data_IF_456073464229
#
_entry.id   IF_456073464229
#
_cell.length_a   1.000
_cell.length_b   1.000
_cell.length_c   1.000
_cell.angle_alpha   90.00
_cell.angle_beta   90.00
_cell.angle_gamma   90.00
#
_symmetry.space_group_name_H-M   'P 1'
#
loop_
_entity.id
_entity.type
_entity.pdbx_description
1 polymer ?
#
# COMPACT_ATOMS: atom_id res chain seq x y z
N UNK A 1 14.73 -65.80 -72.45
CA UNK A 1 13.78 -66.07 -71.85
C UNK A 1 13.49 -65.69 -70.06
N UNK A 2 13.02 -65.02 -70.16
CA UNK A 2 12.38 -65.05 -68.65
C UNK A 2 13.61 -64.04 -67.90
N UNK A 3 13.54 -62.84 -67.86
CA UNK A 3 13.38 -62.44 -66.09
C UNK A 3 12.95 -60.70 -66.23
N UNK A 4 11.52 -60.53 -66.19
CA UNK A 4 11.38 -59.11 -65.50
C UNK A 4 10.10 -59.20 -65.13
N UNK A 5 10.01 -59.27 -63.52
CA UNK A 5 9.11 -58.82 -63.15
C UNK A 5 9.26 -58.88 -61.44
N UNK A 6 9.99 -57.89 -60.87
CA UNK A 6 9.89 -57.70 -58.97
C UNK A 6 10.77 -56.35 -59.14
N UNK A 7 10.02 -55.29 -59.54
CA UNK A 7 10.21 -53.72 -59.26
C UNK A 7 9.40 -53.06 -59.35
N UNK A 8 8.35 -53.20 -59.19
CA UNK A 8 7.37 -51.83 -59.27
C UNK A 8 6.36 -52.27 -57.91
N UNK A 9 6.89 -52.66 -56.48
CA UNK A 9 5.47 -52.60 -55.51
C UNK A 9 6.75 -51.73 -54.33
N UNK A 10 7.37 -51.41 -54.06
CA UNK A 10 8.33 -50.50 -53.14
C UNK A 10 8.46 -48.64 -52.99
N UNK A 11 7.79 -48.74 -54.31
CA UNK A 11 7.40 -46.91 -54.51
C UNK A 11 6.28 -46.33 -53.72
N UNK A 12 5.35 -46.62 -53.06
CA UNK A 12 4.29 -46.44 -52.54
C UNK A 12 3.83 -46.46 -51.36
N UNK A 13 5.04 -46.69 -50.06
CA UNK A 13 4.85 -46.95 -49.09
C UNK A 13 5.91 -45.38 -48.15
N UNK A 14 6.36 -44.36 -48.59
CA UNK A 14 6.75 -43.70 -48.09
C UNK A 14 6.54 -41.85 -48.53
N UNK A 15 5.16 -41.74 -48.82
CA UNK A 15 4.06 -40.20 -48.93
C UNK A 15 3.22 -39.99 -47.81
N UNK A 16 3.57 -41.12 -46.70
CA UNK A 16 2.36 -40.85 -45.48
C UNK A 16 2.91 -40.43 -43.99
N UNK A 17 4.07 -40.09 -43.93
CA UNK A 17 4.57 -39.54 -43.03
C UNK A 17 5.40 -37.93 -42.83
N UNK A 18 4.51 -36.91 -43.08
CA UNK A 18 5.08 -35.54 -43.10
C UNK A 18 4.07 -34.77 -42.95
N UNK A 19 3.09 -35.44 -42.29
CA UNK A 19 1.96 -34.37 -41.22
C UNK A 19 2.90 -33.64 -40.14
N UNK A 20 3.63 -32.84 -40.21
CA UNK A 20 4.06 -31.75 -38.86
C UNK A 20 2.87 -31.61 -38.53
N UNK A 21 2.05 -31.48 -37.53
CA UNK A 21 1.27 -30.38 -36.97
C UNK A 21 1.94 -29.74 -36.90
N UNK A 22 2.32 -28.56 -37.29
CA UNK A 22 2.53 -26.91 -37.25
C UNK A 22 1.72 -26.74 -36.06
N UNK A 23 2.42 -27.21 -34.53
CA UNK A 23 1.94 -26.55 -33.89
C UNK A 23 2.07 -24.99 -33.43
N UNK A 24 0.89 -24.46 -33.70
CA UNK A 24 1.31 -22.97 -33.30
C UNK A 24 2.00 -22.78 -32.25
N UNK A 25 2.74 -21.65 -32.25
CA UNK A 25 3.81 -21.24 -31.23
C UNK A 25 2.91 -21.16 -29.90
N UNK A 26 3.26 -21.96 -28.89
CA UNK A 26 2.42 -21.57 -27.27
C UNK A 26 2.31 -20.04 -27.43
N UNK A 27 1.47 -19.28 -26.77
CA UNK A 27 1.21 -18.24 -26.51
C UNK A 27 2.32 -18.47 -24.61
N UNK A 28 2.31 -17.10 -24.83
CA UNK A 28 3.38 -16.57 -23.15
C UNK A 28 2.17 -17.28 -22.41
N UNK A 29 0.81 -17.29 -21.84
CA UNK A 29 0.38 -17.88 -21.31
C UNK A 29 0.68 -19.04 -20.72
N UNK A 30 0.00 -19.83 -21.96
CA UNK A 30 0.46 -21.23 -22.26
C UNK A 30 1.69 -22.09 -21.99
N UNK A 31 2.79 -21.21 -22.20
CA UNK A 31 3.96 -21.87 -21.46
C UNK A 31 4.31 -20.89 -20.29
N UNK A 32 3.87 -20.21 -19.53
CA UNK A 32 3.43 -20.15 -18.11
C UNK A 32 2.89 -21.14 -17.36
N UNK A 33 1.93 -21.30 -17.64
CA UNK A 33 0.90 -22.64 -17.36
C UNK A 33 1.64 -23.57 -17.26
N UNK A 34 2.32 -24.18 -18.52
CA UNK A 34 3.05 -25.58 -18.26
C UNK A 34 3.86 -25.44 -17.38
N UNK A 35 4.88 -24.39 -17.71
CA UNK A 35 5.91 -24.13 -15.87
C UNK A 35 5.73 -24.25 -14.58
N UNK A 36 4.29 -23.63 -15.03
CA UNK A 36 3.71 -23.92 -13.22
C UNK A 36 3.38 -25.32 -13.11
N UNK A 37 2.82 -25.80 -13.52
CA UNK A 37 2.31 -27.21 -13.48
C UNK A 37 3.04 -27.95 -13.34
N UNK A 38 4.77 -28.05 -14.37
CA UNK A 38 5.39 -28.89 -13.82
C UNK A 38 6.56 -28.65 -12.36
N UNK A 39 6.16 -27.22 -12.09
CA UNK A 39 7.16 -26.51 -11.10
C UNK A 39 6.26 -27.24 -9.57
N UNK A 40 4.89 -27.05 -10.02
CA UNK A 40 3.67 -28.01 -9.03
C UNK A 40 3.95 -29.14 -8.66
N UNK A 41 4.33 -29.81 -9.62
CA UNK A 41 4.19 -31.21 -9.79
C UNK A 41 5.53 -31.84 -8.87
N UNK A 42 6.76 -30.89 -9.38
CA UNK A 42 8.11 -31.08 -8.83
C UNK A 42 8.00 -30.44 -7.11
N UNK A 43 7.45 -29.66 -6.33
CA UNK A 43 7.58 -29.09 -5.43
C UNK A 43 6.38 -29.12 -4.52
N UNK A 44 5.41 -29.46 -4.93
CA UNK A 44 4.29 -29.25 -4.17
C UNK A 44 3.62 -30.67 -4.89
N UNK A 45 3.49 -31.93 -5.05
CA UNK A 45 3.29 -32.75 -5.74
C UNK A 45 1.42 -33.36 -4.34
N UNK A 46 1.61 -32.98 -3.69
CA UNK A 46 0.87 -33.28 -2.86
C UNK A 46 -0.46 -32.57 -2.29
N UNK A 47 -0.13 -30.96 -3.19
CA UNK A 47 -0.90 -29.82 -2.48
C UNK A 47 -2.47 -29.90 -3.69
N UNK A 48 -3.17 -29.96 -3.29
CA UNK A 48 -4.88 -29.59 -3.96
C UNK A 48 -5.40 -28.32 -4.04
N UNK A 49 -5.40 -27.41 -5.30
CA UNK A 49 -6.16 -26.32 -5.32
C UNK A 49 -7.46 -26.26 -4.50
N UNK A 50 -7.72 -24.65 -3.99
CA UNK A 50 -8.86 -24.60 -3.54
C UNK A 50 -10.26 -24.36 -4.60
N UNK A 51 -11.12 -23.97 -4.53
CA UNK A 51 -12.06 -23.98 -5.57
C UNK A 51 -11.90 -22.81 -6.77
N UNK A 52 -11.06 -22.02 -6.36
CA UNK A 52 -10.99 -21.25 -7.66
C UNK A 52 -9.28 -21.16 -7.75
N UNK A 53 -8.80 -21.80 -7.37
CA UNK A 53 -7.34 -22.60 -8.26
C UNK A 53 -5.85 -22.10 -7.17
N UNK A 54 -6.23 -21.46 -6.16
CA UNK A 54 -5.25 -21.21 -5.12
C UNK A 54 -4.62 -22.42 -4.35
N UNK A 55 -3.09 -22.49 -4.35
CA UNK A 55 -2.73 -23.71 -3.37
C UNK A 55 -2.42 -22.98 -1.92
N UNK A 56 -3.13 -23.37 -0.91
CA UNK A 56 -2.64 -23.49 0.21
C UNK A 56 -1.42 -24.15 0.18
N UNK A 57 -0.37 -23.80 1.17
CA UNK A 57 1.01 -24.31 1.16
C UNK A 57 1.01 -24.45 2.90
N UNK A 58 0.79 -23.28 3.45
CA UNK A 58 0.75 -23.83 4.91
C UNK A 58 -0.71 -22.52 5.38
N UNK A 59 -0.87 -22.74 6.75
CA UNK A 59 -1.92 -22.78 7.20
C UNK A 59 -2.29 -22.66 8.85
N UNK A 60 -2.27 -21.47 9.35
CA UNK A 60 -1.81 -20.81 10.66
C UNK A 60 -3.28 -20.33 11.20
N UNK A 61 -4.05 -21.25 11.71
CA UNK A 61 -5.48 -20.44 11.87
C UNK A 61 -5.35 -19.59 12.62
N UNK A 62 -6.00 -17.88 12.80
CA UNK A 62 -5.71 -16.89 13.79
C UNK A 62 -6.41 -17.10 13.95
N UNK A 63 -7.10 -16.54 15.64
CA UNK A 63 -8.12 -16.39 16.85
C UNK A 63 -8.69 -15.26 16.81
N UNK A 64 -8.50 -13.77 16.46
CA UNK A 64 -9.22 -12.36 16.04
C UNK A 64 -10.17 -13.01 15.34
N UNK A 65 -10.79 -11.52 14.70
CA UNK A 65 -11.15 -11.10 13.86
C UNK A 65 -11.62 -11.52 12.54
N UNK A 66 -12.78 -12.77 12.16
CA UNK A 66 -12.71 -13.18 10.53
C UNK A 66 -12.46 -11.83 9.58
N UNK A 67 -11.63 -12.08 8.49
CA UNK A 67 -11.87 -10.78 7.09
C UNK A 67 -12.70 -11.75 6.61
N UNK A 68 -13.56 -10.98 6.57
CA UNK A 68 -15.30 -11.03 5.36
C UNK A 68 -14.60 -9.50 4.49
N UNK A 69 -15.65 -9.78 3.26
CA UNK A 69 -15.80 -9.19 2.30
C UNK A 69 -16.18 -7.78 2.50
N UNK A 70 -15.96 -6.85 1.35
CA UNK A 70 -16.41 -5.50 1.78
C UNK A 70 -15.91 -4.82 3.02
N UNK A 71 -14.15 -5.10 3.60
CA UNK A 71 -13.81 -4.69 4.64
C UNK A 71 -12.36 -4.34 4.32
N UNK A 72 -11.61 -4.33 5.13
CA UNK A 72 -9.86 -3.80 5.00
C UNK A 72 -9.47 -4.72 6.05
N UNK A 73 -8.19 -5.90 5.01
CA UNK A 73 -7.31 -6.30 5.59
C UNK A 73 -6.40 -6.02 6.29
N UNK A 74 -5.29 -5.63 7.21
CA UNK A 74 -4.11 -5.16 7.57
C UNK A 74 -3.09 -6.07 7.31
N UNK A 75 -1.89 -6.72 6.70
CA UNK A 75 -1.13 -7.25 6.08
C UNK A 75 0.46 -7.70 6.34
N UNK A 76 0.64 -8.30 7.13
CA UNK A 76 2.65 -8.28 6.80
C UNK A 76 2.45 -9.08 6.03
N UNK A 77 3.61 -8.96 4.69
CA UNK A 77 3.43 -9.98 3.42
C UNK A 77 4.85 -10.13 3.08
N UNK A 78 5.63 -11.23 2.77
CA UNK A 78 6.80 -11.24 1.93
C UNK A 78 5.92 -11.95 0.35
N UNK A 79 6.52 -11.16 -0.91
CA UNK A 79 6.02 -12.08 -2.17
C UNK A 79 6.93 -12.47 -3.22
N UNK A 80 6.55 -13.66 -3.52
CA UNK A 80 8.16 -14.11 -4.01
C UNK A 80 7.74 -14.65 -5.67
N UNK A 81 8.22 -14.58 -6.79
CA UNK A 81 7.85 -15.77 -7.99
C UNK A 81 8.38 -16.90 -7.22
N UNK A 82 8.15 -18.08 -8.29
CA UNK A 82 8.32 -19.37 -8.27
C UNK A 82 9.85 -19.79 -8.24
N UNK A 83 10.92 -18.83 -8.46
CA UNK A 83 12.33 -19.02 -8.54
C UNK A 83 12.83 -18.37 -6.85
N UNK A 84 12.23 -17.48 -6.04
CA UNK A 84 11.96 -17.32 -4.75
C UNK A 84 12.90 -15.90 -4.65
N UNK A 85 12.41 -15.09 -5.64
CA UNK A 85 13.01 -13.54 -6.28
C UNK A 85 12.28 -13.20 -5.04
N UNK A 86 12.26 -11.93 -4.24
CA UNK A 86 11.27 -11.24 -3.83
C UNK A 86 11.21 -10.12 -4.64
N UNK A 87 9.60 -10.09 -4.96
CA UNK A 87 8.57 -9.06 -5.69
C UNK A 87 8.16 -7.90 -5.12
N UNK A 88 7.88 -8.06 -3.69
CA UNK A 88 7.20 -7.06 -2.74
C UNK A 88 7.59 -7.70 -0.68
N UNK A 89 7.81 -6.45 -0.46
CA UNK A 89 7.67 -7.12 1.26
C UNK A 89 6.80 -5.78 2.05
N UNK A 90 7.01 -5.92 3.70
CA UNK A 90 6.35 -4.95 4.74
C UNK A 90 7.24 -5.20 5.69
N UNK A 91 8.02 -5.99 6.12
CA UNK A 91 9.32 -6.27 7.04
C UNK A 91 10.87 -5.20 6.99
N UNK A 92 11.04 -4.72 7.96
CA UNK A 92 12.14 -3.84 7.73
C UNK A 92 13.58 -4.49 7.81
N UNK A 93 13.57 -5.95 8.59
CA UNK A 93 14.60 -6.88 8.46
C UNK A 93 14.74 -7.45 6.76
N UNK A 94 13.39 -7.56 6.44
CA UNK A 94 13.98 -8.43 4.79
C UNK A 94 14.28 -6.83 4.07
N UNK A 95 13.94 -5.94 4.43
CA UNK A 95 14.42 -4.50 3.61
C UNK A 95 16.04 -4.23 3.90
N UNK A 96 16.60 -4.63 5.13
CA UNK A 96 18.33 -4.90 5.50
C UNK A 96 18.91 -5.91 5.00
N UNK A 97 17.96 -7.04 4.63
CA UNK A 97 18.63 -8.27 3.86
C UNK A 97 19.00 -8.19 2.67
N UNK A 98 18.31 -7.59 2.14
CA UNK A 98 17.96 -7.48 0.16
C UNK A 98 19.22 -5.96 0.34
N UNK A 99 19.19 -5.12 1.63
CA UNK A 99 20.26 -3.95 0.83
C UNK A 99 19.19 -2.73 0.21
N UNK A 100 18.02 -2.92 0.68
CA UNK A 100 17.04 -2.12 0.27
C UNK A 100 16.60 -1.10 1.39
N UNK A 101 16.86 -1.23 2.46
CA UNK A 101 16.58 -0.73 3.74
C UNK A 101 16.38 0.83 3.52
N UNK A 102 15.74 1.82 4.21
CA UNK A 102 15.84 3.20 3.70
C UNK A 102 15.06 4.12 4.97
N UNK A 103 15.50 4.55 6.03
CA UNK A 103 15.25 5.18 6.72
C UNK A 103 13.91 6.14 7.17
N UNK A 104 13.42 6.57 5.60
CA UNK A 104 12.41 7.29 5.46
C UNK A 104 11.14 6.69 4.96
N UNK A 105 11.28 5.05 5.03
CA UNK A 105 10.42 4.26 4.51
C UNK A 105 9.93 3.19 5.57
N UNK A 106 8.35 3.72 5.30
CA UNK A 106 7.36 2.51 6.67
C UNK A 106 7.36 0.89 5.96
N UNK A 107 7.84 0.24 7.45
CA UNK A 107 7.96 -0.84 7.42
C UNK A 107 7.33 -1.48 7.95
N UNK A 108 6.13 -2.22 8.03
CA UNK A 108 4.62 -2.66 8.86
C UNK A 108 3.55 -2.85 8.16
N UNK A 109 2.40 -3.38 8.98
CA UNK A 109 1.30 -4.11 8.01
C UNK A 109 0.86 -3.30 7.26
N UNK A 110 -0.26 -3.18 6.03
CA UNK A 110 -0.16 -2.43 5.16
C UNK A 110 -1.66 -3.26 4.67
N UNK A 111 -2.91 -1.96 4.62
CA UNK A 111 -3.82 -2.29 4.40
C UNK A 111 -4.04 -2.85 2.86
N UNK A 112 -5.03 -3.81 2.72
CA UNK A 112 -5.54 -3.92 1.41
C UNK A 112 -7.53 -4.27 1.65
N UNK A 113 -8.04 -3.83 0.92
CA UNK A 113 -9.05 -4.06 0.65
C UNK A 113 -9.73 -5.25 -0.07
N UNK A 114 -10.84 -5.52 0.96
CA UNK A 114 -11.91 -7.16 0.32
C UNK A 114 -13.02 -6.84 -0.09
N UNK A 115 -13.13 -5.20 -0.70
CA UNK A 115 -13.53 -5.14 -1.99
C UNK A 115 -13.94 -5.74 -2.92
N UNK A 116 -15.10 -6.09 -3.56
CA UNK A 116 -15.36 -7.45 -4.89
C UNK A 116 -14.47 -6.50 -6.08
N UNK A 117 -13.17 -7.06 -7.03
CA UNK A 117 -12.85 -6.47 -7.83
C UNK A 117 -11.42 -5.89 -7.43
N UNK A 118 -10.98 -5.47 -5.91
CA UNK A 118 -10.25 -4.69 -5.74
C UNK A 118 -8.79 -5.61 -5.42
N UNK A 119 -8.80 -6.81 -5.12
CA UNK A 119 -7.81 -7.76 -5.17
C UNK A 119 -8.00 -8.68 -6.37
N UNK A 120 -6.66 -9.41 -6.76
CA UNK A 120 -6.59 -10.22 -7.40
C UNK A 120 -7.45 -11.28 -6.78
N UNK A 121 -8.27 -12.28 -7.92
CA UNK A 121 -9.14 -13.18 -7.64
C UNK A 121 -8.41 -14.33 -6.49
N UNK A 122 -7.48 -14.53 -6.66
CA UNK A 122 -6.62 -15.42 -5.97
C UNK A 122 -6.19 -15.16 -4.45
N UNK A 123 -5.37 -13.81 -4.31
CA UNK A 123 -5.68 -13.40 -2.95
C UNK A 123 -6.69 -12.88 -2.40
N UNK A 124 -7.54 -12.79 -3.31
CA UNK A 124 -9.50 -12.68 -2.31
C UNK A 124 -9.49 -13.93 -1.67
N UNK A 125 -9.33 -14.83 -2.44
CA UNK A 125 -10.08 -16.23 -2.27
C UNK A 125 -8.94 -16.69 -1.19
N UNK A 126 -7.56 -16.56 -1.28
CA UNK A 126 -6.81 -17.13 -0.05
C UNK A 126 -7.02 -16.23 1.27
N UNK A 127 -7.59 -14.72 1.43
CA UNK A 127 -7.39 -13.97 2.45
C UNK A 127 -9.16 -14.24 3.04
N UNK A 128 -10.41 -14.10 2.69
CA UNK A 128 -11.52 -14.38 2.73
C UNK A 128 -11.71 -15.36 3.66
N UNK A 129 -12.20 -15.00 4.92
CA UNK A 129 -12.51 -16.32 5.79
C UNK A 129 -11.11 -16.53 6.80
N UNK A 130 -9.90 -16.24 6.48
CA UNK A 130 -9.12 -15.99 7.76
C UNK A 130 -9.29 -14.90 8.94
N UNK A 131 -9.03 -15.45 9.90
CA UNK A 131 -8.82 -14.54 11.18
C UNK A 131 -7.18 -13.65 11.50
N UNK A 132 -7.53 -12.47 11.90
CA UNK A 132 -6.58 -12.08 12.65
C UNK A 132 -5.49 -12.88 13.80
N UNK A 133 -4.31 -12.70 13.68
CA UNK A 133 -3.41 -13.20 13.85
C UNK A 133 -3.25 -15.01 13.38
N UNK A 134 -3.80 -15.28 12.37
CA UNK A 134 -3.60 -16.11 11.42
C UNK A 134 -2.33 -15.87 10.17
N UNK A 135 -1.79 -16.81 10.09
CA UNK A 135 -0.41 -17.08 8.72
C UNK A 135 -0.73 -17.95 7.30
N UNK A 136 -0.95 -17.39 6.64
CA UNK A 136 -1.17 -18.35 5.63
C UNK A 136 0.04 -17.66 4.43
N UNK A 137 0.34 -19.49 3.88
CA UNK A 137 1.68 -19.39 2.69
C UNK A 137 0.72 -19.82 1.10
N UNK A 138 0.35 -19.21 0.45
CA UNK A 138 -0.17 -19.29 -0.69
C UNK A 138 0.70 -19.49 -2.33
N UNK A 139 0.36 -20.31 -2.91
CA UNK A 139 0.75 -19.75 -4.56
C UNK A 139 -0.58 -19.60 -5.22
N UNK A 140 -0.50 -18.70 -5.35
CA UNK A 140 -1.16 -17.75 -6.75
C UNK A 140 -0.99 -17.79 -8.16
N UNK A 141 -1.66 -18.96 -8.75
CA UNK A 141 -1.21 -19.23 -10.34
C UNK A 141 -1.56 -17.56 -11.08
N UNK A 142 -0.77 -17.52 -12.20
CA UNK A 142 -0.48 -16.56 -12.99
C UNK A 142 -2.06 -16.44 -13.36
N UNK A 143 -3.22 -16.83 -13.82
CA UNK A 143 -4.21 -16.51 -14.17
C UNK A 143 -5.41 -15.94 -12.75
N UNK A 144 -4.91 -16.11 -11.76
CA UNK A 144 -5.86 -15.57 -10.13
C UNK A 144 -4.64 -14.65 -9.98
N UNK A 145 -3.76 -14.35 -10.87
CA UNK A 145 -3.56 -12.65 -9.87
C UNK A 145 -4.04 -11.71 -11.28
N UNK A 146 -4.89 -12.03 -12.09
CA UNK A 146 -5.71 -10.71 -12.29
C UNK A 146 -7.14 -10.63 -11.41
N UNK A 147 -7.30 -9.36 -11.41
CA UNK A 147 -8.42 -9.05 -11.03
C UNK A 147 -10.36 -9.30 -11.87
N UNK A 148 -9.60 -10.12 -12.38
CA UNK A 148 -10.98 -10.64 -13.52
C UNK A 148 -10.70 -12.25 -13.27
N UNK A 149 -11.76 -12.92 -12.83
CA UNK A 149 -12.14 -14.61 -12.92
C UNK A 149 -11.94 -15.21 -14.28
N UNK A 150 -11.43 -16.02 -15.09
CA UNK A 150 -11.57 -16.22 -16.54
C UNK A 150 -12.55 -17.88 -16.40
N UNK A 151 -13.50 -17.29 -16.96
CA UNK A 151 -14.55 -18.51 -17.17
C UNK A 151 -13.86 -20.15 -17.71
N UNK A 152 -12.94 -19.94 -18.33
CA UNK A 152 -12.39 -21.19 -18.77
C UNK A 152 -10.75 -20.61 -19.05
N UNK A 153 -10.06 -22.02 -19.21
CA UNK A 153 -8.85 -22.06 -18.98
C UNK A 153 -8.63 -21.31 -21.05
N UNK A 154 -9.10 -21.51 -21.35
CA UNK A 154 -9.23 -21.43 -22.79
C UNK A 154 -8.90 -20.07 -22.97
N UNK A 155 -9.66 -19.36 -22.46
CA UNK A 155 -10.11 -17.53 -22.36
C UNK A 155 -8.33 -17.41 -22.07
N UNK A 156 -8.01 -17.41 -20.67
CA UNK A 156 -6.74 -17.21 -20.22
C UNK A 156 -5.81 -17.44 -21.28
N UNK A 157 -5.47 -18.69 -21.66
CA UNK A 157 -4.35 -18.75 -22.98
C UNK A 157 -4.28 -18.19 -23.84
N UNK A 158 -5.83 -17.32 -24.20
CA UNK A 158 -6.02 -16.43 -25.62
C UNK A 158 -5.29 -15.10 -25.09
N UNK A 159 -5.05 -14.79 -24.03
CA UNK A 159 -4.79 -13.41 -23.59
C UNK A 159 -3.60 -13.26 -23.48
N UNK A 160 -3.74 -11.90 -24.22
CA UNK A 160 -1.81 -11.04 -24.59
C UNK A 160 -1.14 -10.80 -23.53
N UNK A 161 -1.73 -10.29 -22.62
CA UNK A 161 -1.20 -9.88 -21.21
C UNK A 161 -0.98 -11.00 -20.23
N UNK A 162 0.33 -11.57 -19.80
CA UNK A 162 0.61 -12.35 -18.59
C UNK A 162 0.63 -11.75 -17.95
N UNK A 163 0.31 -12.24 -16.67
CA UNK A 163 0.34 -11.78 -14.90
C UNK A 163 1.35 -13.23 -14.69
N UNK A 164 2.33 -12.81 -13.73
CA UNK A 164 3.39 -13.75 -13.00
C UNK A 164 2.32 -14.42 -11.87
N UNK A 165 2.89 -16.13 -11.81
CA UNK A 165 2.73 -17.02 -10.53
C UNK A 165 3.23 -16.07 -9.64
N UNK A 166 2.09 -15.99 -8.97
CA UNK A 166 3.17 -15.24 -7.17
C UNK A 166 3.06 -16.15 -5.86
N UNK A 167 3.74 -16.59 -5.14
CA UNK A 167 4.01 -17.12 -3.52
C UNK A 167 3.52 -15.69 -2.71
N UNK A 168 2.55 -15.87 -1.93
CA UNK A 168 2.19 -14.90 -1.08
C UNK A 168 2.89 -15.54 0.19
N UNK A 169 3.35 -15.05 1.13
CA UNK A 169 3.74 -15.50 2.64
C UNK A 169 3.14 -14.39 3.31
N UNK A 170 2.21 -14.49 4.38
CA UNK A 170 1.12 -13.27 4.61
C UNK A 170 0.69 -13.71 6.09
N UNK A 171 0.71 -12.41 7.02
CA UNK A 171 0.06 -12.92 8.23
C UNK A 171 -1.20 -11.74 8.49
N UNK A 172 -2.14 -11.92 8.91
CA UNK A 172 -3.63 -11.02 8.84
C UNK A 172 -3.12 -10.31 10.15
N UNK A 173 -2.76 -8.94 10.50
CA UNK A 173 -2.41 -8.04 12.01
C UNK A 173 -3.54 -7.13 12.06
N UNK A 174 -4.68 -7.18 10.92
CA UNK A 174 -5.87 -6.60 11.60
C UNK A 174 -7.02 -6.61 10.40
N UNK A 175 -8.11 -6.62 10.86
CA UNK A 175 -9.61 -6.67 9.97
C UNK A 175 -10.68 -5.42 10.43
N UNK A 176 -11.60 -4.69 9.71
CA UNK A 176 -12.30 -3.47 9.83
C UNK A 176 -13.44 -3.52 8.48
N UNK A 177 -14.03 -3.65 9.24
CA UNK A 177 -15.38 -3.08 7.98
C UNK A 177 -15.54 -1.68 7.40
N UNK A 178 -15.05 -0.85 8.12
CA UNK A 178 -15.06 0.83 8.77
C UNK A 178 -13.87 1.59 8.94
N UNK A 179 -12.99 1.17 7.57
CA UNK A 179 -11.86 2.15 7.88
C UNK A 179 -11.85 3.67 8.95
N UNK A 180 -12.59 4.56 8.65
CA UNK A 180 -12.96 5.52 8.80
C UNK A 180 -12.78 5.52 10.65
N UNK A 181 -13.59 4.97 11.01
CA UNK A 181 -13.92 3.95 12.58
C UNK A 181 -12.72 3.32 12.90
N UNK A 182 -11.94 2.78 12.35
CA UNK A 182 -11.18 2.02 13.08
C UNK A 182 -10.08 3.16 12.76
N UNK A 183 -9.41 4.32 11.62
CA UNK A 183 -8.37 5.53 11.94
C UNK A 183 -8.64 6.44 13.27
N UNK A 184 -10.39 6.52 13.45
CA UNK A 184 -10.55 7.03 14.82
C UNK A 184 -10.14 6.85 15.95
N UNK A 185 -10.25 5.22 16.08
CA UNK A 185 -9.53 4.31 17.12
C UNK A 185 -8.60 4.50 17.12
N UNK A 186 -7.24 4.31 16.45
CA UNK A 186 -6.25 4.64 17.02
C UNK A 186 -5.92 5.84 16.77
N UNK A 187 -6.23 6.97 16.52
CA UNK A 187 -6.02 8.37 16.98
C UNK A 187 -6.44 8.32 18.43
N UNK A 188 -7.66 7.77 18.98
CA UNK A 188 -8.35 7.86 20.02
C UNK A 188 -6.88 7.03 21.02
N UNK A 189 -6.22 5.80 20.71
CA UNK A 189 -5.40 5.54 21.32
C UNK A 189 -3.88 6.36 21.31
N UNK A 190 -3.72 7.02 20.22
CA UNK A 190 -2.79 7.59 20.33
C UNK A 190 -2.71 9.12 21.24
N UNK A 191 -3.90 9.22 21.38
CA UNK A 191 -3.91 10.74 22.18
C UNK A 191 -3.93 10.18 23.30
N UNK A 192 -4.42 9.24 24.11
CA UNK A 192 -4.41 8.29 25.65
C UNK A 192 -3.02 8.07 25.99
N UNK A 193 -1.69 7.91 24.76
CA UNK A 193 -0.68 7.35 24.87
C UNK A 193 0.52 8.40 25.08
N UNK A 194 -0.44 9.57 24.49
CA UNK A 194 0.53 10.97 24.81
C UNK A 194 0.11 11.64 25.62
N UNK A 195 -0.86 11.46 26.44
CA UNK A 195 -1.78 12.21 27.27
C UNK A 195 -0.77 13.64 28.00
N UNK A 196 0.37 13.75 28.62
CA UNK A 196 1.25 14.42 28.33
C UNK A 196 1.67 15.58 27.79
N UNK A 197 1.62 15.45 26.58
CA UNK A 197 1.06 16.66 25.10
C UNK A 197 -0.17 16.92 24.62
N UNK A 198 -1.16 16.12 25.26
CA UNK A 198 -2.44 16.32 24.29
C UNK A 198 -3.76 16.79 25.70
N UNK A 199 -3.16 16.53 26.66
CA UNK A 199 -3.99 16.34 27.62
C UNK A 199 -5.11 15.41 27.66
N UNK A 200 -6.42 15.90 28.30
CA UNK A 200 -7.76 14.58 28.13
C UNK A 200 -8.27 14.63 27.02
N UNK A 201 -7.54 14.93 25.62
CA UNK A 201 -8.37 14.69 24.13
C UNK A 201 -8.88 13.24 24.17
N UNK A 202 -9.62 12.94 23.43
CA UNK A 202 -9.92 11.36 23.03
C UNK A 202 -10.50 11.34 21.60
N UNK A 203 -10.82 10.21 21.42
CA UNK A 203 -11.70 9.71 19.90
C UNK A 203 -12.57 10.91 19.60
N UNK A 204 -13.55 11.13 21.01
CA UNK A 204 -14.45 12.30 20.96
C UNK A 204 -14.91 13.46 20.73
N UNK A 205 -13.63 13.97 21.36
CA UNK A 205 -13.12 15.64 20.23
C UNK A 205 -12.20 15.75 18.95
N UNK A 206 -13.13 14.89 18.24
CA UNK A 206 -13.09 15.60 16.86
C UNK A 206 -13.99 17.09 16.71
N UNK A 207 -12.72 17.96 16.02
CA UNK A 207 -13.23 19.34 15.40
C UNK A 207 -14.92 19.05 14.90
N UNK A 208 -15.86 19.71 15.12
CA UNK A 208 -17.04 19.84 14.68
C UNK A 208 -17.50 20.02 13.54
N UNK A 209 -18.04 19.23 12.78
CA UNK A 209 -18.39 19.18 11.14
C UNK A 209 -16.51 18.55 10.69
N UNK A 210 -15.97 17.67 11.27
CA UNK A 210 -14.91 17.76 10.71
C UNK A 210 -14.40 15.93 11.60
N UNK A 211 -15.41 14.94 11.27
CA UNK A 211 -15.09 14.05 11.68
C UNK A 211 -13.76 13.67 11.35
N UNK A 212 -13.28 12.91 12.81
CA UNK A 212 -11.70 12.31 12.42
C UNK A 212 -10.62 13.21 12.51
N UNK A 213 -11.01 14.68 12.58
CA UNK A 213 -9.98 15.68 12.47
C UNK A 213 -9.58 16.18 14.26
N UNK A 214 -8.91 16.45 14.45
CA UNK A 214 -8.57 17.12 15.79
C UNK A 214 -7.56 18.13 16.18
N UNK A 215 -7.42 19.09 16.60
CA UNK A 215 -6.67 20.53 16.70
C UNK A 215 -6.48 20.34 18.21
N UNK A 216 -5.10 20.54 18.42
CA UNK A 216 -4.46 21.14 19.86
C UNK A 216 -3.54 22.65 19.96
N UNK A 217 -3.70 23.35 20.46
CA UNK A 217 -2.92 24.29 20.63
C UNK A 217 -1.80 23.89 21.66
N UNK A 218 -0.39 23.94 21.36
CA UNK A 218 0.48 23.54 22.25
C UNK A 218 1.37 25.13 23.23
N UNK A 219 1.15 25.57 22.03
CA UNK A 219 1.78 27.06 22.58
C UNK A 219 0.87 28.15 21.94
N UNK A 220 0.05 28.99 23.18
CA UNK A 220 -1.12 29.96 22.31
C UNK A 220 -0.16 31.44 21.50
N UNK A 221 -1.16 31.64 20.64
CA UNK A 221 -0.51 32.70 20.13
C UNK A 221 -0.87 33.97 21.09
N UNK A 222 -0.17 35.14 20.96
CA UNK A 222 -0.37 36.32 21.30
C UNK A 222 -1.51 37.39 21.30
N UNK A 223 -1.98 37.27 19.84
CA UNK A 223 -3.50 37.67 19.37
C UNK A 223 -4.08 36.56 18.85
N UNK A 224 -5.66 37.12 18.90
CA UNK A 224 -6.48 35.65 18.59
C UNK A 224 -7.16 36.26 17.25
N UNK A 225 -6.94 37.25 16.43
CA UNK A 225 -7.44 37.59 15.31
C UNK A 225 -7.02 36.40 13.97
N UNK A 226 -8.33 36.43 13.44
CA UNK A 226 -7.58 35.28 12.34
C UNK A 226 -7.15 36.38 11.20
N UNK A 227 -6.09 35.15 10.03
CA UNK A 227 -5.59 35.94 9.31
C UNK A 227 -6.87 36.19 8.07
N UNK A 228 -6.30 37.09 6.82
CA UNK A 228 -7.10 37.74 6.09
C UNK A 228 -7.01 36.70 5.18
N UNK A 229 -7.82 36.72 3.43
CA UNK A 229 -7.12 36.07 2.07
C UNK A 229 -6.04 37.16 1.83
N UNK A 230 -5.11 36.68 1.41
CA UNK A 230 -4.04 37.12 1.03
C UNK A 230 -2.83 37.33 1.63
N UNK A 231 -2.77 36.71 2.86
CA UNK A 231 -2.07 37.32 4.15
C UNK A 231 -0.99 36.22 3.80
N UNK A 232 -0.23 36.42 3.57
CA UNK A 232 1.21 35.77 3.45
C UNK A 232 1.73 35.32 5.01
N UNK A 233 1.99 34.45 5.53
CA UNK A 233 2.85 33.84 6.67
C UNK A 233 4.35 32.59 6.50
N UNK A 234 4.57 32.61 7.59
CA UNK A 234 6.13 31.53 7.15
C UNK A 234 5.45 30.98 8.39
N UNK A 235 6.19 29.37 8.55
CA UNK A 235 6.16 28.49 8.98
C UNK A 235 6.58 27.54 9.23
N UNK A 236 6.98 26.87 10.41
CA UNK A 236 7.87 25.40 10.52
C UNK A 236 6.96 24.05 10.85
N UNK A 237 6.76 23.26 10.28
CA UNK A 237 6.64 21.96 10.47
C UNK A 237 7.32 20.68 10.74
N UNK A 238 6.74 19.60 11.65
CA UNK A 238 7.25 18.35 11.34
C UNK A 238 5.69 17.47 11.38
N UNK A 239 5.68 16.68 10.19
CA UNK A 239 4.67 15.46 9.66
C UNK A 239 5.34 14.35 10.51
N UNK A 240 4.45 13.55 10.76
CA UNK A 240 4.82 12.36 11.60
C UNK A 240 3.43 11.01 11.35
N UNK A 241 3.99 9.97 11.29
CA UNK A 241 3.09 9.04 12.01
C UNK A 241 2.82 9.03 12.95
N UNK A 242 1.64 7.92 13.05
CA UNK A 242 0.98 7.84 14.71
C UNK A 242 1.78 7.07 16.10
N UNK A 243 3.02 6.01 15.28
CA UNK A 243 3.61 5.57 15.81
C UNK A 243 5.30 6.33 15.84
N UNK A 244 5.30 7.78 15.36
CA UNK A 244 6.62 8.73 15.93
C UNK A 244 7.27 8.86 14.15
N UNK A 245 6.80 7.83 13.61
CA UNK A 245 8.04 7.95 12.20
C UNK A 245 7.43 9.84 11.44
N UNK A 246 8.82 10.29 11.56
CA UNK A 246 8.74 11.29 11.08
C UNK A 246 8.87 11.38 9.54
N UNK A 247 8.37 11.73 8.81
CA UNK A 247 8.14 11.74 7.05
C UNK A 247 8.19 13.10 6.31
N UNK A 248 8.14 14.05 7.48
CA UNK A 248 8.80 15.43 6.56
C UNK A 248 8.48 16.44 7.57
N UNK A 249 9.74 17.37 7.46
CA UNK A 249 9.99 18.47 8.43
C UNK A 249 10.43 20.01 7.62
N UNK A 250 10.54 20.62 8.08
CA UNK A 250 11.53 21.98 7.62
C UNK A 250 12.47 22.00 8.89
N UNK A 251 13.14 21.59 9.32
CA UNK A 251 13.52 21.60 10.51
C UNK A 251 14.53 20.94 10.54
N UNK A 252 16.06 21.13 10.18
CA UNK A 252 16.95 19.89 9.50
C UNK A 252 17.68 19.42 10.58
N UNK A 253 17.76 19.67 11.75
CA UNK A 253 18.17 18.72 13.10
C UNK A 253 17.18 17.52 13.18
N UNK A 254 15.89 17.47 13.68
CA UNK A 254 14.71 16.72 12.84
C UNK A 254 15.19 15.89 12.07
N UNK A 255 15.45 16.67 10.68
CA UNK A 255 15.38 15.43 9.51
C UNK A 255 16.77 14.87 9.57
N UNK A 256 17.90 15.36 10.01
CA UNK A 256 18.95 14.00 10.30
C UNK A 256 18.59 13.48 11.82
N UNK A 257 18.29 13.72 12.92
CA UNK A 257 18.20 12.63 13.91
C UNK A 257 16.85 11.82 12.99
N UNK A 258 15.98 11.44 12.55
CA UNK A 258 15.20 10.63 11.32
C UNK A 258 15.67 10.60 10.58
N UNK A 259 16.68 10.69 9.86
CA UNK A 259 17.45 10.16 8.92
C UNK A 259 16.52 10.13 7.46
N UNK A 260 16.25 11.54 7.53
CA UNK A 260 15.36 12.03 6.30
C UNK A 260 15.85 13.05 5.63
N UNK A 261 17.29 13.42 6.05
CA UNK A 261 18.06 14.71 5.93
C UNK A 261 18.33 14.24 4.63
N UNK A 262 18.46 15.28 3.75
CA UNK A 262 18.78 15.42 2.04
C UNK A 262 19.20 16.60 1.38
N UNK A 263 20.47 16.54 1.33
CA UNK A 263 21.63 17.78 0.54
C UNK A 263 20.60 18.61 -0.67
N UNK A 264 19.44 18.07 -1.45
CA UNK A 264 19.16 18.67 -2.26
C UNK A 264 17.74 19.70 -1.34
N UNK A 265 17.67 19.68 -0.40
CA UNK A 265 16.53 20.33 0.41
C UNK A 265 16.93 21.59 1.41
N UNK A 266 16.23 22.86 1.11
CA UNK A 266 16.39 23.80 2.32
C UNK A 266 15.55 23.54 3.20
N UNK A 267 16.23 23.62 4.38
CA UNK A 267 15.48 23.81 5.88
C UNK A 267 15.39 24.69 6.53
N UNK A 268 14.02 25.39 5.97
CA UNK A 268 13.78 27.05 6.03
C UNK A 268 12.41 27.44 6.22
N UNK A 269 12.37 28.04 7.13
CA UNK A 269 10.26 28.41 7.69
C UNK A 269 9.72 28.31 6.20
N UNK A 270 8.43 27.57 5.62
CA UNK A 270 7.92 27.71 4.53
C UNK A 270 6.81 28.89 4.10
N UNK A 271 6.97 29.57 3.73
CA UNK A 271 5.88 30.53 2.91
C UNK A 271 4.07 29.88 2.56
N UNK A 272 3.08 30.57 3.57
CA UNK A 272 2.01 29.90 3.22
C UNK A 272 1.50 31.30 3.14
N UNK A 273 0.27 31.14 1.82
CA UNK A 273 -0.44 32.21 1.18
C UNK A 273 -2.20 31.75 1.71
N UNK A 274 -2.59 32.77 2.45
CA UNK A 274 -3.99 32.30 2.83
C UNK A 274 -5.11 32.77 2.11
N UNK A 275 -6.19 31.73 2.25
CA UNK A 275 -7.15 31.44 1.19
C UNK A 275 -8.17 32.46 2.01
N UNK A 276 -9.62 32.13 0.71
CA UNK A 276 -10.52 32.57 1.80
C UNK A 276 -11.63 31.26 3.15
N UNK A 277 -11.23 30.44 2.71
CA UNK A 277 -10.97 28.68 2.95
C UNK A 277 -9.84 28.13 2.97
N UNK A 278 -9.73 27.06 4.26
CA UNK A 278 -8.75 26.42 4.64
C UNK A 278 -8.17 25.75 2.99
N UNK A 279 -9.17 25.02 2.60
CA UNK A 279 -9.27 24.33 1.09
C UNK A 279 -8.13 25.20 0.19
N UNK A 280 -8.18 26.71 0.29
CA UNK A 280 -7.30 27.38 -0.63
C UNK A 280 -5.92 27.88 0.32
N UNK A 281 -5.82 27.67 0.77
CA UNK A 281 -4.75 27.90 0.96
C UNK A 281 -3.60 27.00 0.48
N UNK A 282 -2.45 28.02 0.27
CA UNK A 282 -1.39 27.57 -0.11
C UNK A 282 0.18 27.64 -0.19
N UNK A 283 0.98 26.30 -0.40
CA UNK A 283 2.79 26.33 -0.09
C UNK A 283 3.24 27.04 -0.86
N UNK A 284 4.39 27.72 -0.51
CA UNK A 284 5.53 28.14 -1.01
C UNK A 284 4.91 29.34 -2.01
N UNK A 285 6.27 29.64 -2.79
CA UNK A 285 6.01 30.87 -3.55
C UNK A 285 5.39 29.99 -5.28
N UNK A 286 5.64 29.11 -5.25
CA UNK A 286 4.53 28.51 -6.92
C UNK A 286 3.52 28.24 -6.14
N UNK A 287 2.83 28.60 -5.06
CA UNK A 287 1.40 28.26 -4.79
C UNK A 287 1.54 26.91 -4.85
N UNK A 288 1.44 25.89 -4.32
CA UNK A 288 1.20 25.00 -4.16
C UNK A 288 0.04 24.00 -3.71
N UNK A 289 -0.99 23.38 -3.18
CA UNK A 289 -2.00 22.79 -2.86
C UNK A 289 -1.07 21.98 -1.73
N UNK A 290 -2.20 22.11 -0.75
CA UNK A 290 -1.97 21.30 0.39
C UNK A 290 -2.73 20.48 1.10
N UNK A 291 -2.79 19.35 1.49
CA UNK A 291 -3.65 18.35 2.12
C UNK A 291 -4.61 19.33 3.12
N UNK A 292 -5.64 18.58 2.94
CA UNK A 292 -7.12 19.28 3.57
C UNK A 292 -6.77 19.41 4.99
N UNK A 293 -6.24 18.50 5.93
CA UNK A 293 -6.05 18.59 7.11
C UNK A 293 -4.81 19.32 7.61
N UNK A 294 -3.66 19.25 6.61
CA UNK A 294 -2.78 20.10 6.94
C UNK A 294 -3.12 21.79 6.94
N UNK A 295 -4.43 22.32 5.56
CA UNK A 295 -4.76 23.45 5.78
C UNK A 295 -5.74 23.43 7.17
N UNK A 296 -6.66 22.62 6.86
CA UNK A 296 -7.54 22.74 8.13
C UNK A 296 -6.82 22.79 9.63
N UNK A 297 -5.48 22.49 9.85
CA UNK A 297 -4.15 22.50 11.33
C UNK A 297 -4.15 24.32 11.24
N UNK A 298 -4.24 24.58 10.23
CA UNK A 298 -3.07 25.97 9.53
C UNK A 298 -4.80 27.27 9.90
N UNK A 299 -6.03 26.89 9.73
CA UNK A 299 -7.26 27.32 10.14
C UNK A 299 -7.66 27.59 11.59
N UNK A 300 -7.19 26.47 12.68
CA UNK A 300 -6.82 26.42 13.78
C UNK A 300 -6.06 27.73 14.31
N UNK A 301 -4.96 28.24 13.98
CA UNK A 301 -3.92 28.93 14.02
C UNK A 301 -4.13 30.20 14.05
N UNK A 302 -3.65 31.13 14.83
CA UNK A 302 -3.74 32.36 14.97
C UNK A 302 -1.58 32.80 14.94
N UNK A 303 -1.53 34.24 14.83
CA UNK A 303 -0.13 34.48 14.52
C UNK A 303 0.63 34.31 15.68
N UNK A 304 1.86 33.92 15.57
CA UNK A 304 3.14 33.24 16.60
C UNK A 304 2.20 31.46 17.16
N UNK A 305 1.23 31.25 17.01
CA UNK A 305 0.73 30.18 17.60
C UNK A 305 1.71 28.91 17.28
N UNK A 306 1.91 27.99 18.47
CA UNK A 306 2.46 26.58 18.10
C UNK A 306 1.14 25.59 18.46
N UNK A 307 0.89 24.59 17.38
CA UNK A 307 -0.32 23.99 17.28
C UNK A 307 -0.31 22.67 16.49
N UNK A 308 -1.09 21.46 16.63
CA UNK A 308 -0.78 20.30 16.11
C UNK A 308 -2.27 19.82 15.99
N UNK A 309 -2.12 19.54 14.27
CA UNK A 309 -3.55 18.76 13.81
C UNK A 309 -3.25 17.31 13.61
N UNK A 310 -4.14 16.42 13.90
CA UNK A 310 -4.13 15.10 13.66
C UNK A 310 -5.40 14.47 12.81
N UNK A 311 -5.51 14.22 12.39
CA UNK A 311 -6.15 13.47 11.54
C UNK A 311 -6.54 12.51 10.51
N UNK A 312 -7.29 11.61 10.78
CA UNK A 312 -7.42 10.60 9.27
C UNK A 312 -6.94 10.54 8.09
N UNK A 313 -6.67 9.64 7.32
CA UNK A 313 -6.10 9.25 6.03
C UNK A 313 -6.58 9.99 5.15
N UNK A 314 -8.06 10.56 5.18
CA UNK A 314 -9.28 10.96 4.20
C UNK A 314 -9.14 12.57 4.38
N UNK A 315 -8.56 13.03 4.90
CA UNK A 315 -7.76 14.48 4.80
C UNK A 315 -6.37 14.44 4.90
N UNK A 316 -5.55 13.62 4.40
CA UNK A 316 -4.25 13.79 4.01
C UNK A 316 -4.30 12.75 3.03
N UNK A 317 -3.51 11.70 2.66
CA UNK A 317 -3.05 11.00 1.61
C UNK A 317 -4.18 9.89 1.11
N UNK A 318 -5.24 9.55 1.86
CA UNK A 318 -6.18 8.43 1.54
C UNK A 318 -5.36 7.26 1.35
N UNK A 319 -6.43 6.46 0.67
CA UNK A 319 -6.06 5.02 0.20
C UNK A 319 -4.72 4.77 -0.31
N UNK A 320 -4.05 5.70 -0.98
CA UNK A 320 -2.89 5.08 -1.41
C UNK A 320 -1.99 5.49 -1.34
N UNK A 321 -1.78 6.60 0.12
CA UNK A 321 -0.83 7.18 0.79
C UNK A 321 0.11 8.05 -0.02
N UNK A 322 1.54 8.08 0.38
CA UNK A 322 2.19 8.94 -0.23
C UNK A 322 4.00 8.01 -0.54
N UNK A 323 4.14 7.60 -1.44
CA UNK A 323 5.55 7.05 -1.78
C UNK A 323 5.82 5.77 -1.02
N UNK A 324 6.83 5.96 -0.29
CA UNK A 324 7.20 4.79 0.75
C UNK A 324 6.90 5.29 1.88
N UNK A 325 6.68 6.38 2.30
CA UNK A 325 6.96 6.33 3.69
C UNK A 325 5.85 7.06 4.21
N UNK A 326 4.39 7.28 3.21
CA UNK A 326 2.95 7.11 4.20
C UNK A 326 2.57 6.11 3.57
N UNK A 327 2.40 4.75 4.04
CA UNK A 327 0.92 3.75 3.83
C UNK A 327 -0.51 4.00 3.73
N UNK A 328 -1.17 3.70 2.90
CA UNK A 328 -2.29 3.85 2.57
C UNK A 328 -3.05 4.06 3.91
N UNK A 329 -4.26 4.50 4.10
CA UNK A 329 -4.89 4.83 5.28
C UNK A 329 -4.54 4.70 6.50
N UNK A 330 -3.35 5.84 6.49
CA UNK A 330 -2.78 6.38 7.34
C UNK A 330 -3.48 7.57 8.37
N UNK A 331 -3.31 7.62 9.43
CA UNK A 331 -3.55 9.31 10.09
C UNK A 331 -2.28 9.50 9.97
N UNK A 332 -2.71 10.91 10.66
CA UNK A 332 -1.06 11.94 10.32
C UNK A 332 -1.21 12.87 11.57
N UNK A 333 0.07 13.33 12.09
CA UNK A 333 -0.03 14.22 12.50
C UNK A 333 1.15 15.20 12.38
N UNK A 334 0.76 16.61 12.95
CA UNK A 334 1.47 17.77 12.09
C UNK A 334 1.52 19.05 13.23
N UNK A 335 2.65 18.93 13.26
CA UNK A 335 3.12 19.85 14.27
C UNK A 335 3.58 21.55 13.50
N UNK A 336 2.99 22.27 13.60
CA UNK A 336 2.88 23.20 12.88
C UNK A 336 3.38 24.53 13.65
N UNK A 337 4.43 25.13 13.63
CA UNK A 337 4.79 26.95 14.47
C UNK A 337 4.45 27.82 13.45
N UNK A 338 3.86 28.81 13.29
CA UNK A 338 3.57 30.23 12.90
C UNK A 338 4.95 30.78 13.36
N UNK A 339 5.90 31.59 12.53
CA UNK A 339 7.27 31.89 12.98
C UNK A 339 7.41 33.63 12.04
N UNK A 340 8.18 34.48 12.74
CA UNK A 340 8.65 35.50 11.65
C UNK A 340 9.10 34.97 10.25
N UNK A 341 8.98 36.14 9.35
CA UNK A 341 9.29 36.01 8.27
C UNK A 341 11.01 35.96 8.41
N UNK A 342 11.50 34.72 7.80
CA UNK A 342 13.29 34.25 7.98
C UNK A 342 13.60 36.38 7.49
N UNK A 343 14.98 36.38 8.30
CA UNK A 343 15.73 37.56 7.75
C UNK A 343 16.52 36.95 6.85
N UNK A 344 16.73 37.73 5.24
CA UNK A 344 17.81 37.42 4.45
C UNK A 344 18.74 37.62 4.75
#
# INVERSE_FOLDING_TARGET
MKRITVSLILAAAVTAISGCAKHAPAGANDANKRYFDAWMEINHPEARPTALGVYIIEDEPGTGTEVKKDGFASLDYITTDLEGNISAYTGEETAKQLGTYKSSNYYGPKFQTTIEGALPAGLAEALIGMKVGGHRKVIIPSWLMSYKVYDSEEKYLAEKSTTETTIYDFTVKGFTENITDWEISQIGEYLKNSSDIYGNMTAADSLKNHKGFYYKTLKPAADTTSFKKDTTIYINYTGKLLDGTVFDTTDERTAKDNGIWSSSRTYEPVLIKWGEKYSDITMGSSGSTIISGFGLTLWQMREFEKGVGIFISSYGYGASGSGESIPGYSPLVFEIEIVPKPKN
#
